data_IF_919250190754
#
_entry.id   IF_919250190754
#
_cell.length_a   1.000
_cell.length_b   1.000
_cell.length_c   1.000
_cell.angle_alpha   90.00
_cell.angle_beta   90.00
_cell.angle_gamma   90.00
#
_symmetry.space_group_name_H-M   'P 1'
#
loop_
_entity.id
_entity.type
_entity.pdbx_description
1 polymer ?
#
# COMPACT_ATOMS: atom_id res chain seq x y z
N UNK A 1 -11.63 -8.67 2.50
CA UNK A 1 -10.30 -9.31 2.11
C UNK A 1 -9.19 -8.45 2.62
N UNK A 2 -7.81 -8.61 2.85
CA UNK A 2 -6.94 -7.51 3.26
C UNK A 2 -5.60 -8.00 2.54
N UNK A 3 -4.91 -6.93 2.11
CA UNK A 3 -3.42 -6.36 1.62
C UNK A 3 -3.00 -6.19 2.60
N UNK A 4 -1.62 -6.55 2.85
CA UNK A 4 -0.35 -5.75 3.62
C UNK A 4 -0.33 -4.15 3.01
N UNK A 5 -0.07 -3.41 3.78
CA UNK A 5 0.60 -2.21 3.17
C UNK A 5 1.58 -1.48 3.85
N UNK A 6 2.30 -2.58 4.21
CA UNK A 6 3.57 -2.20 5.05
C UNK A 6 3.62 -1.43 6.38
N UNK A 7 4.75 -1.10 7.44
CA UNK A 7 4.57 -1.22 8.27
C UNK A 7 4.68 0.60 8.80
N UNK A 8 3.84 1.05 9.70
CA UNK A 8 3.81 2.32 10.33
C UNK A 8 4.64 2.65 11.08
N UNK A 9 5.10 3.65 11.37
CA UNK A 9 6.44 4.23 11.42
C UNK A 9 6.36 4.62 12.98
N UNK A 10 5.22 5.23 13.23
CA UNK A 10 4.93 5.95 14.52
C UNK A 10 4.49 4.95 15.36
N UNK A 11 3.81 3.40 15.27
CA UNK A 11 3.24 2.91 16.21
C UNK A 11 4.02 1.50 15.58
N UNK A 12 5.24 1.67 15.05
CA UNK A 12 5.64 -0.18 14.61
C UNK A 12 4.78 -1.05 14.21
N UNK A 13 3.22 -0.83 14.01
CA UNK A 13 2.03 -1.80 13.24
C UNK A 13 1.67 -1.88 11.94
N UNK A 14 1.57 -3.18 11.52
CA UNK A 14 1.29 -3.55 10.13
C UNK A 14 0.37 -3.31 10.27
N UNK A 15 0.58 -2.61 8.71
CA UNK A 15 -0.77 -1.95 8.19
C UNK A 15 -1.05 -2.70 7.06
N UNK A 16 -3.15 -2.43 6.54
CA UNK A 16 -3.56 -3.54 5.78
C UNK A 16 -3.95 -2.87 5.21
N UNK A 17 -4.37 -2.57 4.14
CA UNK A 17 -5.82 -2.07 3.04
C UNK A 17 -6.71 -2.95 3.16
N UNK A 18 -7.80 -3.02 3.52
CA UNK A 18 -9.20 -3.62 3.88
C UNK A 18 -10.20 -3.40 2.98
N UNK A 19 -10.90 -4.39 1.97
CA UNK A 19 -12.15 -4.06 1.61
C UNK A 19 -13.07 -5.45 1.66
N UNK A 20 -14.24 -4.51 1.97
CA UNK A 20 -15.36 -5.73 2.13
C UNK A 20 -16.29 -6.00 1.28
N UNK A 21 -16.32 -7.22 0.23
CA UNK A 21 -16.99 -7.30 -0.93
C UNK A 21 -18.59 -8.43 -0.26
N UNK A 22 -19.19 -7.61 -0.76
CA UNK A 22 -20.80 -7.89 -0.14
C UNK A 22 -20.75 -9.45 -0.93
N UNK A 23 -21.93 -10.32 -0.53
CA UNK A 23 -21.86 -11.87 -1.00
C UNK A 23 -22.64 -11.82 -2.07
N UNK A 24 -22.56 -12.12 -2.82
CA UNK A 24 -23.37 -12.64 -4.05
C UNK A 24 -22.72 -13.48 -5.58
N UNK A 25 -23.10 -14.16 -6.52
CA UNK A 25 -23.02 -14.52 -7.43
C UNK A 25 -21.44 -14.20 -8.20
N UNK A 26 -21.17 -12.46 -8.13
CA UNK A 26 -19.91 -12.27 -8.91
C UNK A 26 -19.20 -11.73 -7.51
N UNK A 27 -19.15 -12.54 -6.44
CA UNK A 27 -18.43 -12.23 -5.10
C UNK A 27 -16.80 -12.58 -5.55
N UNK A 28 -16.25 -13.29 -5.81
CA UNK A 28 -15.38 -14.10 -6.29
C UNK A 28 -14.58 -13.18 -7.32
N UNK A 29 -15.51 -12.94 -8.45
CA UNK A 29 -14.80 -11.89 -9.77
C UNK A 29 -14.26 -10.51 -8.91
N UNK A 30 -15.31 -9.74 -8.35
CA UNK A 30 -15.03 -8.76 -7.64
C UNK A 30 -14.15 -8.68 -6.48
N UNK A 31 -13.59 -9.90 -5.94
CA UNK A 31 -12.93 -9.69 -4.62
C UNK A 31 -11.50 -9.79 -5.48
N UNK A 32 -11.39 -10.50 -6.37
CA UNK A 32 -9.91 -10.34 -7.46
C UNK A 32 -9.59 -9.17 -8.21
N UNK A 33 -10.74 -8.39 -8.90
CA UNK A 33 -10.56 -6.99 -9.34
C UNK A 33 -10.31 -6.51 -8.02
N UNK A 34 -10.93 -6.33 -6.96
CA UNK A 34 -10.63 -5.23 -5.61
C UNK A 34 -8.81 -5.88 -5.64
N UNK A 35 -8.25 -7.01 -5.44
CA UNK A 35 -7.44 -7.26 -4.89
C UNK A 35 -6.25 -6.93 -5.84
N UNK A 36 -6.30 -6.87 -7.18
CA UNK A 36 -5.31 -6.22 -8.35
C UNK A 36 -5.59 -4.48 -8.03
N UNK A 37 -6.55 -3.74 -7.55
CA UNK A 37 -6.85 -2.08 -7.35
C UNK A 37 -6.05 -2.41 -6.28
N UNK A 38 -5.91 -3.22 -4.81
CA UNK A 38 -5.20 -2.77 -3.68
C UNK A 38 -4.19 -2.96 -3.59
N UNK A 39 -3.56 -4.48 -4.24
CA UNK A 39 -2.02 -4.18 -5.02
C UNK A 39 -1.20 -2.89 -5.17
N UNK A 40 -1.78 -2.52 -6.73
CA UNK A 40 -1.56 -1.27 -7.44
C UNK A 40 -1.33 -0.12 -6.29
N UNK A 41 -2.21 0.08 -5.70
CA UNK A 41 -2.02 1.06 -4.24
C UNK A 41 -1.47 1.09 -3.11
N UNK A 42 -0.83 0.27 -2.91
CA UNK A 42 0.28 -0.46 -2.45
C UNK A 42 1.70 0.13 -3.10
N UNK A 43 1.44 -0.59 -4.37
CA UNK A 43 3.20 -0.09 -5.04
C UNK A 43 3.03 1.21 -5.70
N UNK A 44 1.91 1.87 -5.78
CA UNK A 44 2.02 3.42 -5.77
C UNK A 44 2.50 4.32 -4.86
N UNK A 45 1.87 3.85 -3.22
CA UNK A 45 2.52 4.42 -2.53
C UNK A 45 3.96 4.47 -1.72
N UNK A 46 4.49 2.83 -2.11
CA UNK A 46 6.06 2.47 -2.14
C UNK A 46 6.69 2.98 -2.69
N UNK A 47 6.38 3.30 -3.65
CA UNK A 47 7.20 4.20 -4.85
C UNK A 47 7.55 5.59 -4.74
N UNK A 48 6.11 6.24 -4.30
CA UNK A 48 5.74 7.54 -3.72
C UNK A 48 7.25 7.54 -2.52
N UNK A 49 7.38 6.50 -1.67
CA UNK A 49 8.19 6.77 -0.53
C UNK A 49 9.72 6.83 -0.58
N UNK A 50 10.30 6.38 -1.85
CA UNK A 50 11.81 5.71 -2.07
C UNK A 50 12.33 7.23 -2.83
N UNK A 51 12.08 7.97 -3.70
CA UNK A 51 12.38 9.19 -4.64
C UNK A 51 12.56 10.40 -3.43
N UNK A 52 11.88 10.62 -3.13
CA UNK A 52 10.97 11.84 -2.01
C UNK A 52 12.74 11.82 -1.13
N UNK A 53 12.52 11.03 -0.27
CA UNK A 53 13.21 11.12 1.10
C UNK A 53 15.08 10.58 0.79
N UNK A 54 15.49 10.11 -0.19
CA UNK A 54 16.65 9.50 -0.34
C UNK A 54 17.57 10.92 -1.10
N UNK A 55 17.16 11.64 -1.85
CA UNK A 55 17.91 12.88 -2.28
C UNK A 55 17.89 14.14 -1.83
N UNK A 56 16.68 14.10 -0.93
CA UNK A 56 16.63 15.29 0.13
C UNK A 56 17.73 14.89 1.11
N UNK A 57 17.45 13.91 1.81
CA UNK A 57 18.53 13.45 2.72
C UNK A 57 19.91 13.50 2.29
N UNK A 58 20.43 12.88 0.81
CA UNK A 58 21.56 13.04 0.67
C UNK A 58 22.33 14.67 0.28
N UNK A 59 20.94 15.51 -0.02
CA UNK A 59 21.57 16.93 -0.36
C UNK A 59 21.43 17.62 0.78
N UNK A 60 21.00 17.04 2.26
CA UNK A 60 21.28 18.05 3.31
C UNK A 60 22.84 17.55 4.11
N UNK A 61 22.81 16.61 3.71
CA UNK A 61 24.28 16.09 4.40
C UNK A 61 25.72 15.94 3.89
N UNK A 62 25.90 16.07 2.80
CA UNK A 62 26.72 15.57 1.91
C UNK A 62 27.08 17.46 1.11
N UNK A 63 26.40 18.61 1.76
CA UNK A 63 27.27 19.75 1.44
C UNK A 63 27.29 20.09 2.31
#
# INVERSE_FOLDING_TARGET
>A
MRVYAGIAPDTRRARYLTETIPAGPDAEHKAEQARLRLIRTVDQRDGLRLTATLDELITRHIT
#
